data_IF_863472049845
#
_entry.id   IF_863472049845
#
_cell.length_a   1.000
_cell.length_b   1.000
_cell.length_c   1.000
_cell.angle_alpha   90.00
_cell.angle_beta   90.00
_cell.angle_gamma   90.00
#
_symmetry.space_group_name_H-M   'P 1'
#
loop_
_entity.id
_entity.type
_entity.pdbx_description
1 polymer ?
#
# COMPACT_ATOMS: atom_id res chain seq x y z
N UNK A 1 16.56 -6.99 13.39
CA UNK A 1 14.69 -6.83 13.91
C UNK A 1 14.00 -7.54 12.98
N UNK A 2 12.85 -8.15 14.19
CA UNK A 2 11.65 -9.07 13.78
C UNK A 2 10.68 -8.66 13.36
N UNK A 3 9.70 -8.24 12.01
CA UNK A 3 8.60 -7.26 11.90
C UNK A 3 7.31 -8.21 11.25
N UNK A 4 6.37 -7.23 11.83
CA UNK A 4 5.05 -8.43 11.11
C UNK A 4 5.08 -8.11 9.72
N UNK A 5 4.24 -9.31 9.07
CA UNK A 5 4.34 -9.97 7.77
C UNK A 5 3.08 -9.37 7.32
N UNK A 6 2.31 -9.23 6.06
CA UNK A 6 0.89 -9.00 5.50
C UNK A 6 1.29 -9.34 4.29
N UNK A 7 0.55 -10.39 4.10
CA UNK A 7 0.35 -11.12 2.65
C UNK A 7 -0.84 -10.86 1.95
N UNK A 8 -0.49 -10.47 0.67
CA UNK A 8 -1.69 -9.83 -0.44
C UNK A 8 -1.36 -10.94 -1.47
N UNK A 9 -2.72 -11.87 -1.68
CA UNK A 9 -3.03 -11.97 -2.89
C UNK A 9 -3.72 -10.83 -3.92
N UNK A 10 -3.62 -10.83 -5.28
CA UNK A 10 -4.19 -9.99 -6.04
C UNK A 10 -5.20 -11.05 -7.29
N UNK A 11 -6.03 -10.21 -7.36
CA UNK A 11 -6.82 -10.65 -8.70
C UNK A 11 -7.37 -9.94 -9.51
N UNK A 12 -7.33 -10.25 -10.97
CA UNK A 12 -7.47 -9.16 -11.50
C UNK A 12 -8.80 -9.67 -13.36
N UNK A 13 -9.37 -11.04 -12.60
CA UNK A 13 -9.94 -11.67 -13.79
C UNK A 13 -11.49 -12.22 -12.76
N UNK A 14 -12.49 -12.22 -12.73
CA UNK A 14 -13.79 -12.50 -12.53
C UNK A 14 -13.97 -11.77 -10.71
N UNK A 15 -13.33 -11.00 -10.87
CA UNK A 15 -13.18 -9.65 -9.24
C UNK A 15 -14.86 -9.98 -8.80
N UNK A 16 -16.12 -9.42 -9.72
CA UNK A 16 -17.31 -9.59 -9.14
C UNK A 16 -17.80 -10.78 -8.48
N UNK A 17 -17.59 -12.22 -9.24
CA UNK A 17 -17.60 -13.25 -8.47
C UNK A 17 -17.20 -13.33 -7.08
N UNK A 18 -15.65 -13.13 -7.19
CA UNK A 18 -14.88 -13.18 -5.54
C UNK A 18 -15.74 -12.36 -4.79
N UNK A 19 -16.05 -10.74 -5.11
CA UNK A 19 -16.38 -9.94 -4.14
C UNK A 19 -17.88 -10.54 -3.87
N UNK A 20 -18.74 -11.13 -4.55
CA UNK A 20 -19.88 -12.15 -4.20
C UNK A 20 -19.98 -13.18 -3.53
N UNK A 21 -19.25 -14.04 -3.75
CA UNK A 21 -18.67 -14.68 -3.01
C UNK A 21 -18.17 -14.50 -1.65
N UNK A 22 -17.17 -13.61 -1.22
CA UNK A 22 -17.25 -13.20 0.08
C UNK A 22 -18.04 -11.92 0.68
N UNK A 23 -19.15 -12.48 0.02
CA UNK A 23 -20.46 -11.25 1.02
C UNK A 23 -20.25 -9.81 0.91
N UNK A 24 -18.87 -9.09 0.30
CA UNK A 24 -18.51 -7.67 0.29
C UNK A 24 -19.18 -7.02 -0.54
N UNK A 25 -21.04 -6.56 -0.17
CA UNK A 25 -21.64 -5.45 -0.29
C UNK A 25 -21.07 -4.43 -0.25
N UNK A 26 -21.13 -3.39 -1.57
CA UNK A 26 -20.58 -2.39 -1.57
C UNK A 26 -21.19 -1.45 -0.73
N UNK A 27 -22.40 -1.29 -0.13
CA UNK A 27 -23.19 -1.09 1.18
C UNK A 27 -22.29 -0.91 2.54
N UNK A 28 -21.56 -1.85 2.72
CA UNK A 28 -20.99 -2.36 3.45
C UNK A 28 -19.44 -1.77 3.39
N UNK A 29 -19.17 -1.51 2.76
CA UNK A 29 -17.73 -1.15 1.96
C UNK A 29 -17.19 0.24 2.14
N UNK A 30 -15.96 0.59 3.58
CA UNK A 30 -15.84 1.76 3.16
C UNK A 30 -15.20 2.24 2.08
N UNK A 31 -15.87 3.33 1.47
CA UNK A 31 -15.02 3.94 0.11
C UNK A 31 -13.93 5.00 0.35
N UNK A 32 -13.14 5.36 -0.10
CA UNK A 32 -12.23 5.93 -0.14
C UNK A 32 -11.54 6.46 -1.83
N UNK A 33 -11.03 7.57 -1.82
CA UNK A 33 -10.50 7.61 -2.85
C UNK A 33 -9.01 8.13 -2.54
N UNK A 34 -8.01 7.77 -3.28
CA UNK A 34 -6.57 8.09 -3.18
C UNK A 34 -5.73 8.15 -4.23
N UNK A 35 -4.96 9.62 -3.91
CA UNK A 35 -3.72 9.70 -5.49
C UNK A 35 -1.92 8.81 -4.33
N UNK A 36 -1.54 9.07 -5.90
CA UNK A 36 -0.17 8.59 -5.75
C UNK A 36 0.45 10.20 -6.32
N UNK A 37 1.98 10.46 -5.48
CA UNK A 37 2.50 11.74 -5.61
C UNK A 37 3.64 11.14 -6.55
N UNK A 38 3.94 11.50 -7.53
CA UNK A 38 5.00 10.62 -8.43
C UNK A 38 6.22 12.04 -9.10
N UNK A 39 7.13 11.57 -9.46
CA UNK A 39 8.23 12.83 -9.89
C UNK A 39 7.71 13.23 -11.50
N UNK A 40 7.66 14.52 -11.22
CA UNK A 40 7.34 15.66 -12.78
C UNK A 40 7.83 15.04 -13.94
N UNK A 41 8.63 14.56 -14.05
CA UNK A 41 9.47 13.82 -15.22
C UNK A 41 8.91 12.14 -15.52
N UNK A 42 8.10 12.00 -14.81
CA UNK A 42 7.25 10.33 -15.02
C UNK A 42 6.74 10.55 -16.37
N UNK A 43 7.04 9.90 -17.26
CA UNK A 43 6.52 9.65 -18.81
C UNK A 43 6.26 8.58 -19.02
N UNK A 44 5.76 7.96 -19.95
CA UNK A 44 5.61 6.50 -20.74
C UNK A 44 6.32 5.55 -20.85
N UNK A 45 7.84 6.24 -20.88
CA UNK A 45 8.60 5.16 -20.92
C UNK A 45 9.41 4.97 -19.63
N UNK A 46 9.26 6.29 -18.29
CA UNK A 46 9.92 5.59 -17.31
C UNK A 46 8.67 6.11 -16.37
N UNK A 47 7.32 5.07 -16.28
CA UNK A 47 6.47 5.71 -15.85
C UNK A 47 6.15 5.98 -14.08
N UNK A 48 7.12 5.01 -13.21
CA UNK A 48 7.19 4.99 -11.99
C UNK A 48 8.26 5.70 -11.09
N UNK A 49 8.77 7.07 -11.70
CA UNK A 49 10.30 6.98 -10.96
C UNK A 49 10.32 6.34 -9.40
N UNK A 50 9.75 7.11 -8.88
CA UNK A 50 9.51 7.37 -7.14
C UNK A 50 9.44 5.73 -6.98
N UNK A 51 8.72 5.41 -7.42
CA UNK A 51 8.21 3.45 -6.63
C UNK A 51 9.58 2.79 -7.26
N UNK A 52 10.20 3.20 -8.67
CA UNK A 52 11.52 2.28 -8.61
C UNK A 52 12.60 2.60 -8.23
N UNK A 53 12.77 3.61 -7.18
CA UNK A 53 13.93 4.28 -6.44
C UNK A 53 12.98 4.34 -4.94
N UNK A 54 12.43 3.02 -4.93
CA UNK A 54 11.73 2.64 -4.01
C UNK A 54 11.18 3.41 -2.88
N UNK A 55 10.35 4.29 -3.31
CA UNK A 55 9.81 5.38 -2.43
C UNK A 55 7.96 5.16 -3.02
N UNK A 56 7.09 5.10 -2.23
CA UNK A 56 5.83 6.16 -2.73
C UNK A 56 5.15 6.87 -1.69
N UNK A 57 4.39 7.86 -2.41
CA UNK A 57 3.97 8.82 -1.58
C UNK A 57 2.30 8.54 -2.06
N UNK A 58 1.47 8.20 -0.62
CA UNK A 58 -0.10 7.95 -0.99
C UNK A 58 -0.69 9.46 -0.20
N UNK A 59 -1.61 10.27 -1.27
CA UNK A 59 -2.62 11.32 -0.37
C UNK A 59 -3.49 10.31 -0.38
N UNK A 60 -4.68 10.24 0.66
CA UNK A 60 -6.07 9.53 0.80
C UNK A 60 -6.88 10.63 1.32
N UNK A 61 -8.23 10.11 0.50
CA UNK A 61 -9.30 11.58 1.46
C UNK A 61 -10.38 10.48 2.09
N UNK A 62 -10.70 10.82 2.88
CA UNK A 62 -12.05 9.91 3.47
C UNK A 62 -12.44 10.64 5.16
N UNK A 63 -12.49 9.67 5.85
CA UNK A 63 -13.21 10.00 7.23
C UNK A 63 -12.12 11.48 8.25
N UNK A 64 -10.88 11.05 8.14
CA UNK A 64 -9.80 11.66 8.27
C UNK A 64 -8.83 11.67 6.97
N UNK A 65 -8.48 12.98 6.67
CA UNK A 65 -7.48 13.09 5.32
C UNK A 65 -6.22 12.28 5.79
N UNK A 66 -5.35 11.54 4.66
CA UNK A 66 -3.61 10.82 5.37
C UNK A 66 -2.92 11.03 4.19
N UNK A 67 -1.91 11.42 4.63
CA UNK A 67 -0.26 11.32 3.50
C UNK A 67 0.68 10.05 4.24
N UNK A 68 0.69 9.18 3.30
CA UNK A 68 1.56 8.25 3.91
C UNK A 68 2.97 7.94 2.87
N UNK A 69 3.96 8.56 3.42
CA UNK A 69 5.21 8.02 3.06
C UNK A 69 5.89 6.38 2.91
N UNK A 70 5.99 6.05 1.98
CA UNK A 70 6.55 4.33 1.92
C UNK A 70 7.77 4.06 1.44
N UNK A 71 9.12 3.58 2.35
CA UNK A 71 9.64 3.34 1.39
C UNK A 71 9.82 1.80 1.27
N UNK A 72 10.68 1.48 0.02
CA UNK A 72 10.99 -0.32 0.42
C UNK A 72 12.40 -0.77 0.57
N UNK A 73 12.63 -0.61 1.69
CA UNK A 73 14.30 -0.69 1.87
C UNK A 73 15.02 -2.05 1.38
N UNK A 74 15.66 -2.67 1.30
CA UNK A 74 16.58 -3.91 0.93
C UNK A 74 16.71 -4.82 2.25
N UNK A 75 16.84 -4.01 3.40
CA UNK A 75 16.96 -4.58 5.21
C UNK A 75 16.82 -3.66 6.09
N UNK A 76 16.37 -3.85 7.25
CA UNK A 76 16.31 -3.02 8.09
C UNK A 76 17.55 -2.12 8.81
N UNK A 77 18.50 -2.84 8.31
CA UNK A 77 19.77 -1.92 8.36
C UNK A 77 19.79 -0.60 7.91
N UNK A 78 19.49 -0.45 6.40
CA UNK A 78 18.91 0.83 5.78
C UNK A 78 18.19 1.64 6.45
N UNK A 79 17.24 1.42 7.50
CA UNK A 79 16.89 2.42 8.10
C UNK A 79 17.63 2.76 9.76
N UNK A 80 17.49 4.35 9.89
CA UNK A 80 18.96 4.91 10.89
C UNK A 80 17.61 5.20 11.75
N UNK A 81 18.56 6.07 12.98
CA UNK A 81 18.37 6.82 13.90
C UNK A 81 17.05 6.46 14.46
N UNK A 82 15.98 7.15 14.88
CA UNK A 82 14.66 7.07 15.11
C UNK A 82 13.73 6.20 14.35
N UNK A 83 14.04 6.22 12.94
CA UNK A 83 13.21 5.28 12.12
C UNK A 83 13.74 3.90 12.05
N UNK A 84 14.93 2.91 12.82
CA UNK A 84 14.82 1.74 12.92
C UNK A 84 14.03 1.01 13.59
N UNK A 85 13.01 1.66 14.22
CA UNK A 85 11.83 0.93 15.34
C UNK A 85 10.05 1.51 14.64
N UNK A 86 9.41 0.89 14.80
CA UNK A 86 8.04 1.42 14.75
C UNK A 86 7.64 2.78 16.08
N UNK A 87 7.17 3.32 15.87
CA UNK A 87 6.42 4.44 16.70
C UNK A 87 5.50 5.27 16.32
N UNK A 88 4.91 5.83 17.50
CA UNK A 88 3.45 6.57 17.58
C UNK A 88 4.04 8.29 18.29
N UNK A 89 4.02 9.19 17.75
CA UNK A 89 4.84 10.37 17.75
C UNK A 89 3.57 11.62 17.07
N UNK A 90 2.76 12.44 18.05
CA UNK A 90 1.68 13.28 18.17
C UNK A 90 0.92 13.08 16.72
N UNK A 91 0.78 13.37 15.60
CA UNK A 91 0.05 12.82 14.40
C UNK A 91 0.88 12.26 13.33
N UNK A 92 1.93 11.63 13.82
CA UNK A 92 2.74 10.32 13.18
C UNK A 92 2.79 9.00 13.71
N UNK A 93 2.39 8.18 12.76
CA UNK A 93 2.11 6.82 12.88
C UNK A 93 3.25 6.15 11.90
N UNK A 94 4.48 5.86 12.48
CA UNK A 94 5.49 5.37 11.76
C UNK A 94 5.36 3.28 11.92
N UNK A 95 5.30 2.40 11.17
CA UNK A 95 5.72 1.14 11.28
C UNK A 95 6.08 0.92 10.43
N UNK A 96 6.70 -0.76 9.92
CA UNK A 96 7.60 -1.46 9.42
C UNK A 96 6.75 -2.73 9.43
N UNK A 97 6.77 -3.15 8.24
CA UNK A 97 6.25 -4.48 8.15
C UNK A 97 6.82 -5.31 6.78
N UNK A 98 6.90 -6.39 6.57
CA UNK A 98 7.59 -7.34 5.58
C UNK A 98 5.78 -6.88 4.38
N UNK A 99 5.84 -7.30 3.57
CA UNK A 99 4.99 -7.44 2.34
C UNK A 99 5.14 -8.39 1.57
N UNK A 100 4.19 -9.40 1.64
CA UNK A 100 4.60 -10.86 0.69
C UNK A 100 3.25 -10.75 -0.28
N UNK A 101 3.35 -10.66 -1.53
CA UNK A 101 2.82 -10.16 -2.47
C UNK A 101 3.21 -11.77 -3.86
N UNK A 102 2.61 -12.46 -4.09
CA UNK A 102 2.59 -13.42 -5.25
C UNK A 102 3.85 -14.15 -4.92
N UNK A 103 5.24 -14.17 -5.40
CA UNK A 103 6.57 -14.48 -5.34
C UNK A 103 7.62 -13.46 -4.72
N UNK A 104 6.80 -12.20 -4.31
CA UNK A 104 7.65 -10.91 -4.03
C UNK A 104 7.58 -11.33 -2.30
N UNK A 105 8.66 -10.58 -1.71
CA UNK A 105 8.70 -10.64 -0.34
C UNK A 105 9.75 -8.79 -0.15
N UNK A 106 8.96 -8.01 0.53
CA UNK A 106 9.76 -7.05 0.48
C UNK A 106 9.49 -6.04 1.82
N UNK A 107 10.42 -5.54 2.57
CA UNK A 107 10.36 -4.60 3.12
C UNK A 107 9.76 -3.45 3.20
N UNK A 108 8.77 -2.95 4.30
CA UNK A 108 7.81 -2.03 3.71
C UNK A 108 8.19 -0.65 5.41
N UNK A 109 8.98 0.64 5.08
CA UNK A 109 8.49 1.10 6.14
C UNK A 109 7.84 2.66 5.68
N UNK A 110 6.64 2.68 6.77
CA UNK A 110 5.72 4.06 6.06
C UNK A 110 5.60 4.72 7.27
N UNK A 111 5.48 5.89 6.85
CA UNK A 111 5.26 7.00 7.87
C UNK A 111 4.18 7.90 7.14
N UNK A 112 2.81 8.00 8.36
CA UNK A 112 1.80 8.37 8.04
C UNK A 112 1.14 9.31 8.89
N UNK A 113 0.97 10.68 8.33
CA UNK A 113 0.48 11.61 8.74
C UNK A 113 -1.07 11.96 8.69
N UNK A 114 -2.02 12.89 9.87
CA UNK A 114 -3.01 12.30 9.47
C UNK A 114 -3.33 14.23 9.48
N UNK A 115 -4.48 14.61 8.60
CA UNK A 115 -4.62 15.79 7.95
C UNK A 115 -6.16 15.97 8.54
N UNK A 116 -7.25 16.79 8.27
CA UNK A 116 -8.20 17.14 8.22
C UNK A 116 -9.16 17.06 6.99
N UNK A 117 -10.67 16.50 7.04
CA UNK A 117 -11.07 15.95 6.10
C UNK A 117 -11.08 17.26 5.22
N UNK A 118 -11.11 16.63 3.89
CA UNK A 118 -11.13 17.60 2.79
C UNK A 118 -9.89 18.10 2.22
N UNK A 119 -8.68 18.40 3.16
CA UNK A 119 -7.33 19.07 3.10
C UNK A 119 -6.82 18.29 1.46
N UNK A 120 -6.99 16.73 1.56
CA UNK A 120 -6.56 16.69 0.66
C UNK A 120 -6.87 16.55 -0.64
N UNK A 121 -8.55 16.87 -0.79
CA UNK A 121 -8.89 17.61 -2.26
C UNK A 121 -8.87 18.97 -2.79
N UNK A 122 -8.40 19.77 -1.47
CA UNK A 122 -8.64 21.07 -1.76
C UNK A 122 -7.10 21.57 -2.36
N UNK A 123 -5.83 20.51 -1.60
CA UNK A 123 -4.64 20.87 -2.05
C UNK A 123 -4.13 19.85 -3.98
N UNK A 124 -5.13 19.31 -4.21
CA UNK A 124 -4.76 18.23 -5.59
C UNK A 124 -5.52 19.24 -6.35
N UNK A 125 -6.93 19.40 -6.09
CA UNK A 125 -7.75 20.83 -6.96
C UNK A 125 -6.75 21.84 -7.45
N UNK A 126 -5.77 22.62 -6.24
CA UNK A 126 -5.58 23.81 -6.38
C UNK A 126 -4.25 23.62 -7.91
N UNK A 127 -3.74 22.22 -8.18
CA UNK A 127 -2.84 21.73 -8.42
C UNK A 127 -1.28 21.89 -8.18
N UNK A 128 -0.86 22.53 -7.04
CA UNK A 128 -0.34 22.46 -6.17
C UNK A 128 1.28 21.23 -6.27
N UNK A 129 2.02 21.55 -6.41
CA UNK A 129 3.55 20.22 -6.05
C UNK A 129 2.92 19.71 -4.71
N UNK A 130 2.58 18.67 -4.69
CA UNK A 130 2.29 17.56 -3.26
C UNK A 130 3.35 17.75 -2.30
N UNK A 131 4.38 18.05 -2.36
CA UNK A 131 5.81 18.38 -1.34
C UNK A 131 5.27 19.11 -0.11
N UNK A 132 4.56 20.34 -0.62
CA UNK A 132 4.02 20.92 0.71
C UNK A 132 3.00 20.12 1.82
N UNK A 133 2.78 19.01 1.36
CA UNK A 133 1.84 18.21 2.46
C UNK A 133 2.49 17.08 3.27
N UNK A 134 3.84 17.33 2.80
CA UNK A 134 4.83 16.58 3.71
C UNK A 134 5.26 17.50 4.79
N UNK A 135 5.02 16.74 5.86
CA UNK A 135 5.14 17.82 7.27
C UNK A 135 6.36 17.31 7.55
N UNK A 136 7.26 18.13 8.32
CA UNK A 136 8.82 17.77 8.80
C UNK A 136 9.53 16.57 9.20
N UNK A 137 8.40 15.97 9.77
CA UNK A 137 9.02 14.31 9.58
C UNK A 137 8.72 13.68 8.97
N UNK A 138 8.15 13.38 8.05
CA UNK A 138 7.83 12.84 6.92
C UNK A 138 9.12 13.62 5.49
N UNK A 139 9.43 14.52 5.86
CA UNK A 139 10.43 15.05 5.13
C UNK A 139 11.43 14.63 5.85
N UNK A 140 11.83 14.47 7.33
CA UNK A 140 13.57 14.05 7.79
C UNK A 140 13.26 12.24 7.36
N UNK A 141 12.31 11.67 7.31
CA UNK A 141 12.07 10.31 7.16
C UNK A 141 12.88 10.00 5.07
N UNK A 142 11.97 11.01 4.47
CA UNK A 142 12.83 11.08 3.19
C UNK A 142 14.34 11.41 3.43
N UNK A 143 14.72 12.01 3.58
CA UNK A 143 16.12 12.81 3.70
C UNK A 143 16.88 11.32 3.85
N UNK A 144 16.53 10.83 5.02
CA UNK A 144 17.25 9.73 5.87
C UNK A 144 17.79 8.53 5.08
N UNK A 145 16.59 8.28 4.65
CA UNK A 145 16.08 6.22 4.11
C UNK A 145 15.67 6.53 2.91
N UNK A 146 15.62 7.40 2.00
CA UNK A 146 15.78 7.78 0.23
C UNK A 146 17.12 7.40 -0.31
N UNK A 147 17.19 6.75 -1.52
CA UNK A 147 18.83 6.05 -2.15
C UNK A 147 18.99 7.85 -2.22
N UNK A 148 20.14 8.01 -2.61
CA UNK A 148 21.04 9.54 -3.37
C UNK A 148 20.04 9.39 -4.81
N UNK A 149 19.72 10.75 -4.78
CA UNK A 149 18.88 10.78 -6.48
C UNK A 149 17.88 10.75 -6.42
N UNK A 150 17.03 10.40 -5.15
CA UNK A 150 15.51 10.16 -5.49
C UNK A 150 14.75 11.09 -5.87
N UNK A 151 13.83 11.18 -6.84
CA UNK A 151 13.31 12.72 -7.45
C UNK A 151 11.83 13.00 -6.59
N UNK A 152 12.20 13.34 -5.42
CA UNK A 152 11.43 13.76 -4.59
C UNK A 152 11.32 15.75 -4.79
N UNK A 153 11.72 15.90 -5.29
CA UNK A 153 11.96 17.53 -5.69
C UNK A 153 10.74 17.52 -7.06
N UNK A 154 9.88 18.80 -7.20
CA UNK A 154 8.96 18.39 -7.85
C UNK A 154 7.81 17.52 -7.97
N UNK A 155 7.20 17.31 -7.30
CA UNK A 155 5.77 16.23 -7.64
C UNK A 155 4.76 16.60 -8.18
N UNK A 156 3.97 15.56 -8.75
CA UNK A 156 2.86 15.67 -9.53
C UNK A 156 2.18 14.50 -8.93
N UNK A 157 0.22 14.60 -8.74
CA UNK A 157 -0.34 13.57 -8.47
C UNK A 157 -1.19 12.89 -9.55
N UNK A 158 -1.07 11.56 -9.53
CA UNK A 158 -1.70 10.45 -10.37
C UNK A 158 -2.96 10.05 -9.39
N UNK A 159 -3.86 9.86 -10.25
CA UNK A 159 -5.01 9.58 -9.90
C UNK A 159 -6.29 10.32 -10.43
N UNK A 160 -7.64 10.24 -9.25
CA UNK A 160 -7.80 9.38 -8.58
C UNK A 160 -8.15 7.54 -8.43
N UNK A 161 -7.73 7.39 -7.73
CA UNK A 161 -8.13 5.79 -7.33
C UNK A 161 -9.43 5.86 -6.59
N UNK A 162 -10.66 5.18 -6.82
CA UNK A 162 -11.51 4.73 -6.30
C UNK A 162 -11.08 3.02 -5.27
N UNK A 163 -11.22 3.03 -3.46
CA UNK A 163 -10.87 2.19 -3.28
C UNK A 163 -12.06 1.67 -2.31
N UNK A 164 -12.59 0.41 -2.79
CA UNK A 164 -13.85 -0.01 -1.62
C UNK A 164 -12.77 -1.16 -1.13
N UNK A 165 -12.88 -0.61 0.50
CA UNK A 165 -12.63 -1.72 1.86
C UNK A 165 -13.56 -2.75 2.36
N UNK A 166 -13.44 -3.71 2.49
CA UNK A 166 -14.31 -4.61 3.38
C UNK A 166 -13.30 -5.47 4.07
N UNK A 167 -13.75 -5.31 5.83
CA UNK A 167 -12.81 -6.47 6.64
C UNK A 167 -13.72 -7.51 7.10
N UNK A 168 -13.40 -8.59 6.56
CA UNK A 168 -13.79 -10.06 6.23
C UNK A 168 -13.59 -11.63 7.11
N UNK A 169 -14.30 -12.55 6.78
CA UNK A 169 -13.33 -13.62 6.72
C UNK A 169 -13.56 -14.61 5.89
N UNK A 170 -12.42 -15.27 5.39
CA UNK A 170 -12.27 -16.57 4.72
C UNK A 170 -13.15 -17.68 5.44
N UNK A 171 -13.47 -18.94 4.70
CA UNK A 171 -13.65 -20.10 5.51
C UNK A 171 -12.52 -20.69 6.26
N UNK A 172 -12.75 -21.04 7.92
CA UNK A 172 -11.75 -21.03 8.72
C UNK A 172 -11.22 -20.66 9.34
N UNK A 173 -12.32 -19.09 9.40
CA UNK A 173 -12.64 -18.19 10.28
C UNK A 173 -11.44 -16.90 10.03
N UNK A 174 -10.50 -16.92 9.49
CA UNK A 174 -9.19 -16.23 8.96
C UNK A 174 -9.40 -14.82 8.39
N UNK A 175 -9.69 -14.03 9.05
CA UNK A 175 -9.80 -12.43 9.14
C UNK A 175 -9.02 -12.14 7.86
N UNK A 176 -9.55 -11.20 7.13
CA UNK A 176 -8.92 -11.10 5.75
C UNK A 176 -9.35 -9.40 5.58
N UNK A 177 -8.88 -8.78 4.88
CA UNK A 177 -9.10 -7.00 4.54
C UNK A 177 -8.87 -7.54 3.13
N UNK A 178 -10.47 -7.76 2.27
CA UNK A 178 -10.84 -7.42 1.04
C UNK A 178 -10.62 -5.60 0.52
N UNK A 179 -9.62 -5.35 -0.56
CA UNK A 179 -9.48 -3.77 -1.02
C UNK A 179 -9.78 -4.17 -2.88
N UNK A 180 -10.65 -3.13 -3.08
CA UNK A 180 -10.91 -3.20 -4.40
C UNK A 180 -10.39 -1.94 -4.98
N UNK A 181 -9.39 -2.09 -5.96
CA UNK A 181 -9.08 -0.57 -6.25
C UNK A 181 -9.31 -0.49 -8.32
N UNK A 182 -9.95 0.51 -8.23
CA UNK A 182 -11.07 1.11 -9.51
C UNK A 182 -10.34 2.60 -9.67
N UNK A 183 -10.05 2.69 -10.92
CA UNK A 183 -9.90 3.53 -12.35
C UNK A 183 -9.89 3.33 -13.51
N UNK A 184 -9.66 4.49 -14.18
CA UNK A 184 -9.71 3.90 -15.71
C UNK A 184 -8.46 2.90 -16.49
N UNK A 185 -9.49 1.68 -17.02
CA UNK A 185 -8.30 0.88 -16.93
C UNK A 185 -7.48 0.08 -16.19
N UNK A 186 -8.04 0.29 -14.74
CA UNK A 186 -7.55 -0.26 -13.31
C UNK A 186 -9.10 -0.81 -12.43
N UNK A 187 -8.61 -2.60 -12.78
CA UNK A 187 -9.80 -3.08 -11.59
C UNK A 187 -8.94 -4.03 -11.14
N UNK A 188 -8.88 -3.49 -10.12
CA UNK A 188 -7.84 -5.34 -8.98
C UNK A 188 -8.44 -5.02 -7.91
N UNK A 189 -8.16 -6.22 -7.54
CA UNK A 189 -8.56 -6.56 -5.87
C UNK A 189 -7.60 -7.23 -5.30
N UNK A 190 -7.72 -6.81 -4.24
CA UNK A 190 -6.52 -7.50 -3.31
C UNK A 190 -6.96 -7.72 -2.10
N UNK A 191 -6.78 -9.02 -1.60
CA UNK A 191 -6.92 -10.13 -0.65
C UNK A 191 -5.81 -9.95 0.64
N UNK A 192 -6.15 -9.27 1.71
CA UNK A 192 -4.68 -9.10 2.23
C UNK A 192 -5.06 -9.15 4.13
N UNK A 193 -4.21 -11.11 4.71
CA UNK A 193 -3.84 -10.93 6.13
C UNK A 193 -2.51 -10.76 6.40
N UNK A 194 -2.94 -10.72 7.77
CA UNK A 194 -1.39 -10.20 8.39
C UNK A 194 -0.91 -11.20 9.85
N UNK A 195 0.00 -11.60 9.73
CA UNK A 195 0.72 -12.47 10.95
C UNK A 195 1.51 -11.40 11.64
N UNK A 196 1.16 -10.94 12.90
CA UNK A 196 1.91 -10.11 13.91
C UNK A 196 2.41 -10.66 15.05
N UNK A 197 3.81 -10.32 15.07
CA UNK A 197 4.44 -10.73 16.29
C UNK A 197 3.83 -11.31 17.42
N UNK A 198 4.46 -12.47 17.82
CA UNK A 198 3.68 -13.03 19.33
C UNK A 198 5.21 -13.03 20.37
N UNK A 199 5.11 -12.84 21.75
CA UNK A 199 6.01 -12.61 22.67
C UNK A 199 7.06 -13.86 22.52
N UNK A 200 8.35 -13.68 22.05
CA UNK A 200 9.32 -14.86 21.92
C UNK A 200 9.50 -15.19 20.57
N UNK A 201 8.88 -14.78 19.85
CA UNK A 201 9.09 -15.48 18.24
C UNK A 201 10.47 -15.23 17.86
N UNK A 202 10.74 -16.10 17.38
CA UNK A 202 11.84 -16.09 16.56
C UNK A 202 11.86 -15.72 15.04
N UNK A 203 12.35 -15.21 14.24
CA UNK A 203 12.58 -15.48 12.50
C UNK A 203 11.67 -15.99 12.00
N UNK A 204 12.10 -17.68 12.19
CA UNK A 204 11.75 -18.71 11.65
C UNK A 204 10.43 -19.04 11.93
N UNK A 205 9.88 -18.67 13.61
CA UNK A 205 8.56 -19.07 13.38
C UNK A 205 7.85 -18.02 13.04
N UNK A 206 7.78 -16.99 12.94
CA UNK A 206 6.75 -16.29 12.18
C UNK A 206 7.14 -16.19 10.73
N UNK A 207 8.12 -16.92 10.13
CA UNK A 207 8.24 -17.09 8.64
C UNK A 207 7.03 -18.54 8.08
N UNK A 208 7.24 -19.14 9.12
CA UNK A 208 6.50 -20.88 9.20
C UNK A 208 4.87 -20.42 8.73
N UNK A 209 4.78 -19.08 9.93
CA UNK A 209 2.71 -18.93 10.09
C UNK A 209 2.83 -17.78 9.29
N UNK A 210 3.85 -18.04 8.48
CA UNK A 210 3.38 -16.41 7.46
C UNK A 210 3.08 -17.56 6.34
N UNK A 211 3.80 -18.61 6.00
CA UNK A 211 4.24 -19.58 4.77
C UNK A 211 2.82 -20.52 5.36
N UNK A 212 2.47 -20.93 6.35
CA UNK A 212 0.96 -21.24 6.49
C UNK A 212 -0.71 -20.15 6.19
N UNK A 213 -0.18 -19.24 6.64
CA UNK A 213 -1.52 -18.23 5.96
C UNK A 213 -1.49 -17.47 4.86
N UNK A 214 -0.65 -18.12 4.38
CA UNK A 214 -0.34 -17.92 2.64
C UNK A 214 -0.70 -19.05 2.27
N UNK A 215 -0.53 -20.41 2.40
CA UNK A 215 -1.16 -21.84 2.38
C UNK A 215 -2.63 -21.02 2.53
N UNK A 216 -3.17 -21.19 3.62
CA UNK A 216 -4.58 -21.31 3.43
C UNK A 216 -5.40 -19.89 2.75
N UNK A 217 -4.83 -18.89 2.80
CA UNK A 217 -5.63 -17.81 1.89
C UNK A 217 -5.33 -18.17 0.27
N UNK A 218 -4.37 -18.77 0.04
CA UNK A 218 -4.85 -19.34 -1.45
C UNK A 218 -5.82 -20.40 -1.60
N UNK A 219 -6.03 -21.48 -0.60
CA UNK A 219 -6.32 -22.62 -0.71
C UNK A 219 -8.24 -22.07 -0.31
N UNK A 220 -7.84 -21.40 0.05
CA UNK A 220 -9.49 -20.42 0.95
C UNK A 220 -10.06 -20.05 -0.18
N UNK A 221 -9.27 -19.38 -1.31
CA UNK A 221 -9.47 -18.47 -2.42
C UNK A 221 -9.61 -19.09 -3.66
N UNK A 222 -9.14 -20.17 -3.87
CA UNK A 222 -9.28 -21.36 -4.76
C UNK A 222 -10.62 -22.28 -4.38
N UNK A 223 -11.30 -22.22 -3.28
CA UNK A 223 -12.17 -22.74 -3.04
C UNK A 223 -13.27 -21.89 -3.32
N UNK A 224 -13.13 -20.75 -3.86
CA UNK A 224 -14.59 -19.81 -4.12
C UNK A 224 -14.10 -19.55 -5.44
N UNK A 225 -13.22 -20.47 -5.97
CA UNK A 225 -13.16 -20.32 -7.63
C UNK A 225 -12.30 -19.11 -8.00
N UNK A 226 -11.45 -18.40 -6.93
CA UNK A 226 -10.76 -17.34 -7.67
C UNK A 226 -9.51 -17.67 -7.93
N UNK A 227 -8.50 -17.12 -8.98
CA UNK A 227 -7.39 -17.09 -9.31
C UNK A 227 -6.74 -15.97 -8.76
N UNK A 228 -5.58 -16.43 -8.76
CA UNK A 228 -4.49 -15.28 -8.35
C UNK A 228 -3.79 -14.60 -9.35
N UNK A 229 -3.52 -13.32 -9.34
CA UNK A 229 -2.62 -12.54 -10.43
C UNK A 229 -1.43 -12.77 -10.15
N UNK A 230 -0.20 -13.03 -11.39
CA UNK A 230 1.17 -13.00 -11.04
C UNK A 230 1.40 -11.53 -10.48
N UNK A 231 0.89 -10.55 -10.48
CA UNK A 231 0.97 -8.85 -10.16
C UNK A 231 1.74 -9.52 -8.70
N UNK A 232 3.16 -8.96 -8.79
CA UNK A 232 3.94 -8.42 -7.62
C UNK A 232 3.24 -7.12 -6.67
N UNK A 233 2.73 -5.97 -7.52
CA UNK A 233 2.16 -5.08 -6.77
C UNK A 233 0.99 -4.28 -7.25
N UNK A 234 0.13 -4.19 -6.56
CA UNK A 234 -0.89 -3.10 -7.24
C UNK A 234 -0.66 -1.88 -7.52
N UNK A 235 0.41 -1.00 -6.67
CA UNK A 235 0.54 0.42 -6.77
C UNK A 235 1.48 0.18 -8.09
N UNK A 236 2.57 -0.41 -8.32
CA UNK A 236 3.28 -0.26 -9.64
C UNK A 236 2.23 -0.61 -11.08
N UNK A 237 1.20 -1.42 -10.73
CA UNK A 237 0.39 -1.02 -11.77
C UNK A 237 -0.51 -0.44 -11.98
N UNK A 238 -1.01 0.37 -10.73
CA UNK A 238 -1.73 1.32 -10.57
C UNK A 238 -1.13 2.84 -11.20
N UNK A 239 0.23 2.75 -10.83
CA UNK A 239 1.14 3.90 -11.43
C UNK A 239 1.60 3.53 -12.87
N UNK A 240 1.62 2.81 -13.27
CA UNK A 240 1.45 2.81 -14.94
C UNK A 240 0.35 3.03 -15.34
N UNK A 241 -0.50 2.38 -15.27
CA UNK A 241 -2.05 2.79 -15.65
C UNK A 241 -2.45 4.34 -15.86
N UNK A 242 -2.01 5.01 -14.84
CA UNK A 242 -2.16 6.66 -14.40
C UNK A 242 -1.11 7.09 -15.43
N UNK A 243 0.01 7.11 -15.48
CA UNK A 243 0.85 7.50 -16.65
C UNK A 243 0.60 7.09 -17.53
N UNK A 244 -0.10 6.24 -18.30
CA UNK A 244 -0.83 5.90 -19.68
C UNK A 244 -1.84 6.57 -19.98
N UNK A 245 -2.67 7.27 -18.80
CA UNK A 245 -3.79 8.14 -19.55
C UNK A 245 -3.68 9.43 -19.18
N UNK A 246 -2.17 10.11 -18.93
CA UNK A 246 -1.78 11.49 -19.27
C UNK A 246 -1.57 11.95 -20.85
N UNK A 247 -3.11 12.00 -21.86
CA UNK A 247 -3.08 12.51 -22.83
C UNK A 247 -3.48 14.23 -23.17
#
# INVERSE_FOLDING_TARGET
>A
MIVPISITLNIDTGIDDIVDALDCRIDNATQRRFWFAEAHHASADTPTPLYDSRVVIRLRSGARDDLTVTMLPESCDRLTGDWAAPFDRDDLEYRISERWCGGSRQLTASARTHHPAGAMVAAIRDGADPTHLLDMSQRRFLVACATSGTPIDHLVIRGPITSHVWDTALPENRRVRVERWLTDGLDVLGITTRVELRPGDASYDLTARAVDAAGELRDGLSGLGGQTSPLASRTALALRVLSGAAT
#
